data_IF_560865972289
#
_entry.id   IF_560865972289
#
_cell.length_a   1.000
_cell.length_b   1.000
_cell.length_c   1.000
_cell.angle_alpha   90.00
_cell.angle_beta   90.00
_cell.angle_gamma   90.00
#
_symmetry.space_group_name_H-M   'P 1'
#
loop_
_entity.id
_entity.type
_entity.pdbx_description
1 polymer ?
#
# COMPACT_ATOMS: atom_id res chain seq x y z
N UNK A 1 -16.09 -3.03 -11.22
CA UNK A 1 -15.39 -2.44 -9.84
C UNK A 1 -16.01 -0.91 -9.58
N UNK A 2 -16.82 -1.47 -8.19
CA UNK A 2 -16.80 -0.42 -7.69
C UNK A 2 -16.26 1.15 -7.41
N UNK A 3 -16.91 2.01 -7.22
CA UNK A 3 -16.15 3.19 -6.46
C UNK A 3 -14.80 3.65 -5.36
N UNK A 4 -14.75 1.79 -4.70
CA UNK A 4 -13.92 2.16 -4.40
C UNK A 4 -12.48 1.66 -4.57
N UNK A 5 -12.67 1.21 -5.70
CA UNK A 5 -11.52 0.47 -6.60
C UNK A 5 -11.21 0.70 -7.71
N UNK A 6 -10.38 1.44 -8.40
CA UNK A 6 -9.85 2.45 -9.75
C UNK A 6 -8.59 1.59 -9.80
N UNK A 7 -8.94 0.67 -11.18
CA UNK A 7 -8.04 -0.08 -11.80
C UNK A 7 -7.53 0.44 -13.19
N UNK A 8 -6.32 1.14 -13.38
CA UNK A 8 -6.42 1.89 -14.36
C UNK A 8 -5.49 1.02 -15.60
N UNK A 9 -4.74 -0.22 -15.13
CA UNK A 9 -3.75 -0.98 -15.84
C UNK A 9 -2.46 -0.55 -15.32
N UNK A 10 -2.22 0.82 -15.13
CA UNK A 10 -0.67 1.48 -14.47
C UNK A 10 -0.56 1.48 -13.34
N UNK A 11 -1.99 1.73 -12.71
CA UNK A 11 -2.04 2.10 -11.11
C UNK A 11 -3.11 0.97 -10.35
N UNK A 12 -3.40 0.83 -9.17
CA UNK A 12 -4.28 0.44 -8.44
C UNK A 12 -4.74 1.61 -7.20
N UNK A 13 -6.21 2.30 -7.46
CA UNK A 13 -6.14 3.54 -6.65
C UNK A 13 -7.42 2.84 -5.60
N UNK A 14 -7.38 3.06 -4.13
CA UNK A 14 -8.56 2.43 -3.20
C UNK A 14 -8.84 3.90 -2.49
N UNK A 15 -10.04 3.74 -1.86
CA UNK A 15 -10.52 4.90 -2.01
C UNK A 15 -10.98 4.42 0.00
N UNK A 16 -10.87 5.63 1.00
CA UNK A 16 -11.08 5.46 2.08
C UNK A 16 -10.57 4.34 3.48
N UNK A 17 -11.38 3.63 3.58
CA UNK A 17 -11.31 3.06 4.45
C UNK A 17 -10.38 1.88 4.03
N UNK A 18 -10.82 1.54 2.58
CA UNK A 18 -10.09 -0.05 2.54
C UNK A 18 -8.83 0.47 1.97
N UNK A 19 -8.56 1.46 1.50
CA UNK A 19 -7.22 1.93 0.63
C UNK A 19 -6.73 2.24 2.19
N UNK A 20 -6.79 2.62 2.97
CA UNK A 20 -6.41 2.87 4.26
C UNK A 20 -6.09 1.49 5.00
N UNK A 21 -6.69 0.24 4.92
CA UNK A 21 -6.78 -0.75 5.81
C UNK A 21 -5.50 -1.73 4.77
N UNK A 22 -5.59 -1.77 3.28
CA UNK A 22 -5.06 -2.40 2.48
C UNK A 22 -3.49 -2.10 2.47
N UNK A 23 -3.41 -0.51 2.86
CA UNK A 23 -1.85 0.28 3.08
C UNK A 23 -1.54 0.03 4.50
N UNK A 24 -2.25 0.24 5.23
CA UNK A 24 -1.65 -0.25 6.63
C UNK A 24 -1.62 -1.69 7.13
N UNK A 25 -1.76 -2.48 6.21
CA UNK A 25 -1.20 -4.15 5.92
C UNK A 25 -2.39 -4.40 7.31
N UNK A 26 -3.54 -4.12 7.47
CA UNK A 26 -4.93 -4.10 8.24
C UNK A 26 -6.50 -4.68 8.01
N UNK A 27 -6.06 -5.13 6.57
CA UNK A 27 -7.47 -5.71 6.05
C UNK A 27 -8.16 -6.88 7.17
N UNK A 28 -7.68 -7.34 7.96
CA UNK A 28 -8.50 -8.48 8.79
C UNK A 28 -8.82 -6.93 10.32
N UNK A 29 -8.50 -6.03 10.69
CA UNK A 29 -8.94 -5.81 11.70
C UNK A 29 -9.31 -4.16 11.56
N UNK A 30 -9.16 -3.48 10.27
CA UNK A 30 -9.56 -2.74 10.25
C UNK A 30 -10.46 -1.82 9.81
N UNK A 31 -11.27 -0.68 9.36
CA UNK A 31 -12.63 -0.52 9.47
C UNK A 31 -12.92 -0.35 8.25
N UNK A 32 -12.23 -1.15 7.26
CA UNK A 32 -13.32 -1.18 5.63
C UNK A 32 -13.82 -2.54 5.88
N UNK A 33 -15.37 -2.25 5.11
CA UNK A 33 -16.63 -3.19 6.04
C UNK A 33 -16.33 -4.62 4.90
N UNK A 34 -17.70 -5.59 4.99
CA UNK A 34 -17.15 -6.67 4.30
C UNK A 34 -17.49 -6.98 3.04
N UNK A 35 -18.12 -6.33 2.49
CA UNK A 35 -18.48 -5.76 1.07
C UNK A 35 -17.04 -5.69 0.24
N UNK A 36 -16.29 -4.22 0.82
CA UNK A 36 -15.14 -4.15 0.20
C UNK A 36 -14.49 -4.53 0.12
N UNK A 37 -14.08 -5.49 1.40
CA UNK A 37 -12.95 -6.46 1.78
C UNK A 37 -13.17 -7.92 0.96
N UNK A 38 -14.79 -8.08 0.70
CA UNK A 38 -14.35 -9.27 -0.05
C UNK A 38 -14.62 -9.22 -1.83
N UNK A 39 -14.74 -7.42 -2.05
CA UNK A 39 -14.39 -7.13 -3.67
C UNK A 39 -12.67 -6.95 -4.18
N UNK A 40 -12.01 -6.59 -2.84
CA UNK A 40 -10.77 -6.60 -2.61
C UNK A 40 -10.18 -8.50 -2.66
N UNK A 41 -10.61 -8.94 -2.31
CA UNK A 41 -10.27 -10.24 -2.50
C UNK A 41 -10.35 -11.32 -3.42
N UNK A 42 -11.59 -10.31 -4.29
CA UNK A 42 -11.79 -11.12 -5.47
C UNK A 42 -10.63 -10.99 -6.30
N UNK A 43 -10.70 -9.74 -6.31
CA UNK A 43 -9.35 -9.07 -7.41
C UNK A 43 -8.17 -8.83 -6.99
N UNK A 44 -7.69 -8.53 -5.62
CA UNK A 44 -6.50 -8.70 -5.77
C UNK A 44 -6.02 -9.25 -4.24
N UNK A 45 -4.35 -9.53 -3.81
CA UNK A 45 -4.17 -10.49 -2.83
C UNK A 45 -3.23 -9.41 -2.22
N UNK A 46 -3.28 -9.21 -0.90
CA UNK A 46 -1.97 -8.49 -0.07
C UNK A 46 -1.24 -9.55 0.39
N UNK A 47 0.37 -9.15 0.14
CA UNK A 47 1.17 -9.77 -0.09
C UNK A 47 1.80 -9.22 1.73
N UNK A 48 1.20 -9.98 2.60
CA UNK A 48 2.06 -9.62 4.46
C UNK A 48 3.52 -9.66 4.08
N UNK A 49 3.81 -9.68 3.32
CA UNK A 49 5.77 -9.79 3.95
C UNK A 49 5.79 -7.96 3.64
N UNK A 50 6.41 -7.05 4.49
CA UNK A 50 7.16 -5.90 4.28
C UNK A 50 8.26 -6.36 3.54
N UNK A 51 8.49 -5.16 2.48
CA UNK A 51 9.15 -5.30 1.32
C UNK A 51 10.27 -3.86 1.43
N UNK A 52 11.52 -4.38 1.88
CA UNK A 52 12.53 -2.93 2.27
C UNK A 52 12.82 -2.33 1.02
N UNK A 53 12.57 -1.08 0.65
CA UNK A 53 13.18 -0.11 -0.68
C UNK A 53 14.86 0.14 -0.48
N UNK A 54 14.93 0.74 1.07
CA UNK A 54 16.38 0.82 1.33
C UNK A 54 16.99 0.41 2.68
N UNK A 55 18.52 0.64 2.00
CA UNK A 55 19.24 -0.48 3.26
C UNK A 55 19.51 0.36 4.51
N UNK A 56 18.69 0.88 4.79
CA UNK A 56 19.42 1.77 6.55
C UNK A 56 18.45 1.83 7.54
N UNK A 57 17.91 0.14 7.85
CA UNK A 57 17.09 0.13 9.21
C UNK A 57 17.50 0.75 10.19
N UNK A 58 18.53 1.82 10.39
CA UNK A 58 18.60 2.28 11.61
C UNK A 58 17.99 3.59 11.67
N UNK A 59 18.07 3.92 10.76
CA UNK A 59 17.36 6.01 10.94
C UNK A 59 16.55 6.03 10.47
N UNK A 60 15.73 5.00 10.15
CA UNK A 60 14.06 4.90 9.10
C UNK A 60 14.58 4.81 7.33
N UNK A 61 13.75 3.61 7.15
CA UNK A 61 13.46 2.85 6.42
C UNK A 61 12.16 3.14 5.29
N UNK A 62 12.89 3.56 3.99
CA UNK A 62 11.55 3.19 3.02
C UNK A 62 11.24 1.88 2.68
N UNK A 63 9.67 1.49 3.73
CA UNK A 63 9.21 0.02 3.10
C UNK A 63 7.99 0.24 1.87
N UNK A 64 7.50 -0.85 1.56
CA UNK A 64 6.80 -0.73 0.19
C UNK A 64 5.58 -1.82 1.02
N UNK A 65 4.53 -1.80 1.04
CA UNK A 65 3.25 -2.45 0.97
C UNK A 65 3.06 -3.00 -0.33
N UNK A 66 2.82 -4.53 -0.54
CA UNK A 66 2.45 -5.02 -1.89
C UNK A 66 1.01 -5.64 -2.23
N UNK A 67 0.28 -5.52 -3.03
CA UNK A 67 -0.20 -6.51 -3.73
C UNK A 67 -0.58 -6.74 -4.96
N UNK A 68 -0.86 -8.11 -5.50
CA UNK A 68 -0.86 -9.16 -6.52
C UNK A 68 -2.18 -8.83 -7.05
N UNK A 69 -2.39 -8.24 -8.44
CA UNK A 69 -3.91 -8.56 -9.61
C UNK A 69 -3.80 -9.63 -9.50
N UNK A 70 -4.66 -10.54 -9.56
CA UNK A 70 -5.00 -12.41 -9.38
C UNK A 70 -5.44 -12.26 -10.94
N UNK A 71 -5.61 -11.25 -11.35
CA UNK A 71 -6.19 -11.62 -13.31
C UNK A 71 -4.63 -11.69 -13.65
N UNK A 72 -3.56 -11.41 -13.81
CA UNK A 72 -2.31 -11.19 -14.98
C UNK A 72 -1.11 -11.39 -13.68
N UNK A 73 -1.29 -12.06 -12.49
CA UNK A 73 -0.24 -11.84 -11.45
C UNK A 73 0.79 -10.42 -11.45
N UNK A 74 0.66 -9.61 -11.94
CA UNK A 74 0.85 -8.25 -11.54
C UNK A 74 0.77 -7.72 -10.20
N UNK A 75 2.26 -7.32 -9.64
CA UNK A 75 2.27 -6.63 -8.80
C UNK A 75 2.18 -5.10 -8.63
N UNK A 76 1.48 -4.71 -7.55
CA UNK A 76 1.93 -3.29 -7.42
C UNK A 76 1.90 -2.88 -5.89
N UNK A 77 3.15 -1.54 -5.97
CA UNK A 77 3.40 -1.10 -4.54
C UNK A 77 3.20 0.58 -3.95
N UNK A 78 2.80 0.24 -2.81
CA UNK A 78 2.88 1.63 -2.00
C UNK A 78 3.88 1.88 -1.13
N UNK A 79 4.61 3.35 -1.23
CA UNK A 79 5.56 3.03 -0.63
C UNK A 79 5.15 3.95 0.65
N UNK A 80 5.92 3.55 1.85
CA UNK A 80 5.56 4.45 2.82
C UNK A 80 6.91 4.67 3.57
N UNK A 81 7.06 5.72 4.66
CA UNK A 81 7.70 5.41 5.31
C UNK A 81 7.43 5.22 6.87
N UNK A 82 8.91 4.43 7.19
CA UNK A 82 9.22 3.56 8.88
C UNK A 82 10.06 4.47 9.48
N UNK A 83 9.90 4.68 10.78
CA UNK A 83 10.87 5.00 11.55
C UNK A 83 11.75 4.13 12.02
N UNK A 84 12.93 4.29 12.63
CA UNK A 84 13.93 3.33 13.09
C UNK A 84 13.42 3.20 14.46
N UNK A 85 14.30 2.08 14.66
CA UNK A 85 13.79 1.68 15.93
C UNK A 85 12.73 0.64 16.64
N UNK A 86 12.76 0.69 17.79
CA UNK A 86 11.76 -0.85 18.61
C UNK A 86 10.61 -0.52 17.85
N UNK A 87 10.56 0.81 18.31
CA UNK A 87 8.66 1.26 18.16
C UNK A 87 8.28 2.55 17.08
N UNK A 88 9.25 2.09 15.92
CA UNK A 88 9.21 3.41 14.85
C UNK A 88 7.86 3.49 14.52
N UNK A 89 7.66 4.91 14.20
CA UNK A 89 6.15 4.87 13.66
C UNK A 89 6.49 5.08 11.99
N UNK A 90 4.77 4.69 11.82
CA UNK A 90 4.78 4.40 10.48
C UNK A 90 4.46 5.30 9.88
N UNK A 91 4.59 6.35 8.97
CA UNK A 91 4.12 7.27 8.09
C UNK A 91 3.28 7.05 6.63
N UNK A 92 2.44 6.49 7.01
CA UNK A 92 1.48 6.22 6.10
C UNK A 92 0.51 6.84 6.01
N UNK A 93 0.10 7.87 4.67
CA UNK A 93 -0.54 9.14 4.14
C UNK A 93 -0.98 8.87 3.04
N UNK A 94 -2.28 9.25 2.76
CA UNK A 94 -2.97 9.09 1.21
C UNK A 94 -1.90 9.72 0.19
N UNK A 95 -1.82 9.63 -0.67
CA UNK A 95 -0.76 10.19 -1.88
C UNK A 95 -1.92 9.99 -3.12
N UNK A 96 -3.21 10.80 -3.03
CA UNK A 96 -3.96 10.36 -4.22
C UNK A 96 -3.87 11.58 -5.16
N UNK A 97 -3.40 12.89 -4.60
CA UNK A 97 -3.21 14.06 -5.16
C UNK A 97 -2.00 13.78 -5.92
N UNK A 98 -0.74 13.05 -5.78
CA UNK A 98 0.24 13.51 -6.54
C UNK A 98 0.04 12.16 -7.53
N UNK A 99 -1.31 11.52 -7.93
CA UNK A 99 -2.13 10.52 -8.87
C UNK A 99 -2.93 10.94 -9.24
N UNK A 100 -3.30 12.22 -9.29
CA UNK A 100 -4.54 12.87 -10.07
C UNK A 100 -5.58 12.41 -9.50
N UNK A 101 -5.98 12.22 -8.28
CA UNK A 101 -6.95 12.03 -7.38
C UNK A 101 -7.43 12.95 -6.55
N UNK A 102 -9.10 13.52 -6.49
CA UNK A 102 -9.21 14.50 -5.78
C UNK A 102 -8.67 14.53 -4.11
N UNK A 103 -8.05 15.55 -3.42
CA UNK A 103 -7.66 15.99 -2.49
C UNK A 103 -8.20 16.25 -1.09
N UNK A 104 -8.47 15.87 0.05
CA UNK A 104 -8.89 16.91 1.22
C UNK A 104 -8.98 18.08 1.08
N UNK A 105 -7.85 18.62 0.48
CA UNK A 105 -7.43 19.92 0.44
C UNK A 105 -8.35 20.84 -0.66
N UNK A 106 -9.12 19.65 -1.80
CA UNK A 106 -9.85 20.14 -2.49
C UNK A 106 -11.37 20.61 -2.28
N UNK A 107 -11.59 20.76 -1.01
CA UNK A 107 -12.86 20.69 -0.27
C UNK A 107 -13.98 22.05 -0.96
N UNK A 108 -13.31 23.12 -1.48
CA UNK A 108 -13.90 24.17 -2.40
C UNK A 108 -14.88 23.67 -3.60
N UNK A 109 -13.95 22.79 -4.29
CA UNK A 109 -14.44 22.07 -5.44
C UNK A 109 -15.78 20.98 -5.21
N UNK A 110 -15.71 21.01 -3.67
CA UNK A 110 -16.83 20.03 -3.65
C UNK A 110 -16.47 18.90 -3.40
N UNK A 111 -14.91 18.11 -3.19
CA UNK A 111 -14.57 17.35 -2.82
C UNK A 111 -15.19 16.94 -1.70
N UNK A 112 -15.61 15.52 -0.89
CA UNK A 112 -15.54 15.26 0.82
C UNK A 112 -14.36 15.63 1.56
N UNK A 113 -14.31 16.30 2.67
CA UNK A 113 -13.22 16.55 3.25
C UNK A 113 -12.30 15.15 3.87
N UNK A 114 -12.87 14.26 4.11
CA UNK A 114 -12.87 12.86 4.19
C UNK A 114 -12.23 12.04 3.25
N UNK A 115 -12.48 12.80 1.92
CA UNK A 115 -12.25 11.74 1.19
C UNK A 115 -10.97 11.28 0.62
N UNK A 116 -10.48 10.06 1.01
CA UNK A 116 -8.45 9.98 0.47
C UNK A 116 -8.30 8.69 -0.26
N UNK A 117 -7.76 8.73 -1.18
CA UNK A 117 -7.33 7.91 -2.05
C UNK A 117 -5.65 7.46 -1.72
N UNK A 118 -5.59 5.84 -1.96
CA UNK A 118 -4.40 5.53 -1.27
C UNK A 118 -3.83 4.54 -2.98
N UNK A 119 -2.79 4.85 -3.60
CA UNK A 119 -2.59 4.57 -4.82
C UNK A 119 -1.31 3.64 -4.97
N UNK A 120 -1.70 2.35 -5.64
CA UNK A 120 -0.52 1.25 -5.82
C UNK A 120 0.04 1.51 -6.59
N UNK A 121 1.21 0.96 -6.87
CA UNK A 121 2.08 1.59 -8.55
C UNK A 121 2.60 0.44 -9.02
N UNK A 122 2.74 -0.10 -10.48
CA UNK A 122 3.45 -1.32 -10.68
C UNK A 122 4.74 -1.49 -10.30
N UNK A 123 5.14 -2.72 -10.09
CA UNK A 123 6.60 -2.79 -9.19
C UNK A 123 7.27 -3.85 -9.71
N UNK A 124 8.34 -4.27 -9.76
CA UNK A 124 9.17 -5.45 -10.25
C UNK A 124 10.24 -5.93 -8.71
N UNK A 125 10.00 -7.24 -8.46
CA UNK A 125 10.92 -7.95 -7.29
C UNK A 125 12.27 -7.93 -7.63
N UNK A 126 13.09 -7.26 -7.33
CA UNK A 126 14.75 -6.67 -7.32
C UNK A 126 15.37 -7.37 -5.95
N UNK A 127 16.00 -8.62 -6.86
CA UNK A 127 16.84 -9.46 -5.62
C UNK A 127 17.75 -8.94 -5.17
N UNK A 128 18.24 -8.92 -3.65
CA UNK A 128 19.38 -8.16 -3.28
C UNK A 128 20.55 -9.11 -3.37
N UNK A 129 21.76 -9.21 -3.77
CA UNK A 129 22.50 -10.04 -3.46
C UNK A 129 23.42 -10.00 -2.00
N UNK A 130 23.05 -11.53 -1.38
CA UNK A 130 23.68 -10.64 0.31
C UNK A 130 24.42 -12.23 0.21
N UNK A 131 25.59 -11.98 1.33
CA UNK A 131 26.23 -13.54 2.13
C UNK A 131 25.44 -13.35 3.01
N UNK A 132 25.75 -14.69 3.63
CA UNK A 132 25.37 -15.50 4.89
C UNK A 132 26.61 -16.13 5.34
N UNK A 133 26.98 -16.36 6.36
CA UNK A 133 27.54 -17.26 7.81
C UNK A 133 26.96 -18.53 7.21
N UNK A 134 28.14 -19.42 7.43
CA UNK A 134 27.72 -20.78 7.51
C UNK A 134 27.06 -21.00 8.51
N UNK A 135 26.05 -21.92 8.57
CA UNK A 135 25.95 -22.65 10.53
C UNK A 135 26.82 -23.53 10.78
N UNK A 136 27.67 -23.88 11.53
CA UNK A 136 28.87 -24.92 12.17
C UNK A 136 27.76 -25.52 13.04
N UNK A 137 27.86 -26.51 12.38
CA UNK A 137 27.19 -28.17 12.54
C UNK A 137 27.12 -28.72 13.95
#
# INVERSE_FOLDING_TARGET
MSDYIVDEGDKVALRDELGHDVAWGDLQYGDANAEQVAEFNEAYELLEDEYHTDGDLYQGSTLMRVIRRKADDKLFGFAFWQGGGKYGEADIEPNGDDHGFPSKYDWEDGVDKNEAWYVFRPIELAPLPAYKFIADA
#
